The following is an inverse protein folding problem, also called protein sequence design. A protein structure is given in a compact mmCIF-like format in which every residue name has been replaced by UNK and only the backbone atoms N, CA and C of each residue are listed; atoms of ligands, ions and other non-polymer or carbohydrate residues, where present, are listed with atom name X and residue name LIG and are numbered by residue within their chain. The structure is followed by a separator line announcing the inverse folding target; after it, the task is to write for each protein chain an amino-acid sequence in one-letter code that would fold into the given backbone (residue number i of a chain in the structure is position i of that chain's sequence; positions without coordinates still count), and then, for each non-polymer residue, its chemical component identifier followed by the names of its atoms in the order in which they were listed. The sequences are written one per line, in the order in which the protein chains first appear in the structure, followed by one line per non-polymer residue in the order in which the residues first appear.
data_IF_171533458558
#
_entry.id   IF_171533458558
#
_cell.length_a   1.000
_cell.length_b   1.000
_cell.length_c   1.000
_cell.angle_alpha   90.00
_cell.angle_beta   90.00
_cell.angle_gamma   90.00
#
_symmetry.space_group_name_H-M   'P 1'
#
loop_
_entity.id
_entity.type
_entity.pdbx_description
1 polymer ?
#
# COMPACT_ATOMS: atom_id res chain seq x y z
N UNK A 1 32.18 2.34 40.61
CA UNK A 1 32.68 1.11 40.37
C UNK A 1 31.73 -0.18 40.27
N UNK A 2 31.32 -0.95 38.97
CA UNK A 2 32.37 -1.17 37.83
C UNK A 2 31.67 -0.92 36.81
N UNK A 3 32.30 -0.81 35.35
CA UNK A 3 32.60 -0.59 34.40
C UNK A 3 31.66 -1.87 33.83
N UNK A 4 30.66 -2.51 33.18
CA UNK A 4 30.36 -3.71 31.84
C UNK A 4 29.85 -2.99 30.90
N UNK A 5 30.94 -2.51 29.96
CA UNK A 5 30.55 -2.82 28.56
C UNK A 5 30.25 -4.21 27.95
N UNK A 6 29.25 -4.30 27.33
CA UNK A 6 29.56 -5.50 26.58
C UNK A 6 28.76 -5.35 24.94
N UNK A 7 29.77 -5.45 24.51
CA UNK A 7 30.43 -5.31 23.24
C UNK A 7 29.55 -6.26 22.64
N UNK A 8 28.49 -6.50 22.11
CA UNK A 8 27.85 -8.04 21.55
C UNK A 8 27.79 -7.25 20.08
N UNK A 9 29.17 -7.13 19.03
CA UNK A 9 29.13 -7.20 17.69
C UNK A 9 28.02 -8.61 17.27
N UNK A 10 27.20 -8.18 16.88
CA UNK A 10 26.81 -9.11 15.94
C UNK A 10 26.23 -9.12 14.82
N UNK A 11 27.20 -9.63 13.72
CA UNK A 11 27.12 -9.03 12.53
C UNK A 11 25.30 -9.92 11.87
N UNK A 12 24.45 -10.24 12.14
CA UNK A 12 23.70 -10.19 11.96
C UNK A 12 22.37 -9.71 11.35
N UNK A 13 22.66 -9.02 9.93
CA UNK A 13 21.75 -8.37 8.76
C UNK A 13 21.24 -9.75 8.07
N UNK A 14 20.20 -10.47 9.07
CA UNK A 14 19.01 -10.73 8.86
C UNK A 14 18.33 -10.02 8.43
N UNK A 15 18.79 -9.86 6.92
CA UNK A 15 17.41 -9.40 5.81
C UNK A 15 16.46 -10.41 5.88
N UNK A 16 15.39 -10.77 7.11
CA UNK A 16 14.05 -11.24 6.44
C UNK A 16 13.49 -10.26 5.87
N UNK A 17 13.89 -10.26 4.33
CA UNK A 17 12.58 -9.93 3.35
C UNK A 17 11.59 -10.33 4.20
N UNK A 18 10.59 -9.59 4.29
CA UNK A 18 8.88 -9.75 5.06
C UNK A 18 8.81 -9.57 3.45
N UNK A 19 8.72 -10.89 2.75
CA UNK A 19 7.87 -10.95 1.64
C UNK A 19 6.82 -10.45 2.00
N UNK A 20 6.52 -9.61 1.84
CA UNK A 20 4.94 -8.86 1.49
C UNK A 20 4.49 -9.92 0.37
N UNK A 21 3.01 -9.95 0.66
CA UNK A 21 2.44 -10.78 -0.23
C UNK A 21 2.78 -10.12 -2.47
N UNK A 22 3.53 -11.16 -2.63
CA UNK A 22 4.01 -10.96 -4.59
C UNK A 22 2.90 -10.28 -4.49
N UNK A 23 2.41 -9.30 -4.92
CA UNK A 23 1.48 -8.44 -5.68
C UNK A 23 1.32 -9.41 -6.82
N UNK A 24 0.29 -9.69 -7.82
CA UNK A 24 -0.20 -10.90 -8.21
C UNK A 24 -0.23 -10.35 -9.75
N UNK A 25 0.33 -10.59 -10.50
CA UNK A 25 0.37 -10.28 -12.30
C UNK A 25 -1.13 -9.61 -12.57
N UNK A 26 -2.38 -9.43 -11.95
CA UNK A 26 -3.39 -9.35 -12.05
C UNK A 26 -3.97 -7.74 -10.88
N UNK A 27 -2.96 -7.90 -10.18
CA UNK A 27 -3.23 -6.64 -9.07
C UNK A 27 -2.14 -5.30 -9.79
N UNK A 28 -0.98 -6.22 -10.56
CA UNK A 28 0.05 -4.80 -10.68
C UNK A 28 -0.38 -4.61 -12.25
N UNK A 29 -1.20 -5.00 -13.08
CA UNK A 29 -2.06 -4.11 -14.32
C UNK A 29 -3.11 -3.27 -13.53
N UNK A 30 -3.77 -3.82 -12.03
CA UNK A 30 -5.01 -3.43 -12.07
C UNK A 30 -4.48 -1.79 -10.97
N UNK A 31 -3.18 -2.24 -10.84
CA UNK A 31 -2.99 -0.76 -10.25
C UNK A 31 -2.22 0.42 -11.34
N UNK A 32 -2.02 -0.06 -12.72
CA UNK A 32 -1.39 0.89 -13.46
C UNK A 32 -2.42 1.87 -14.01
N UNK A 33 -3.92 0.61 -14.38
CA UNK A 33 -4.97 0.95 -14.63
C UNK A 33 -5.59 2.09 -13.97
N UNK A 34 -5.40 1.82 -12.45
CA UNK A 34 -5.67 2.70 -10.83
C UNK A 34 -5.07 4.53 -11.32
N UNK A 35 -3.51 3.89 -11.44
CA UNK A 35 -2.60 5.36 -11.55
C UNK A 35 -3.16 6.36 -12.46
N UNK A 36 -3.56 5.54 -13.91
CA UNK A 36 -3.69 6.46 -14.63
C UNK A 36 -5.32 6.84 -13.99
N UNK A 37 -6.20 6.03 -14.03
CA UNK A 37 -7.45 6.86 -13.79
C UNK A 37 -7.09 8.11 -12.42
N UNK A 38 -6.43 7.92 -11.50
CA UNK A 38 -6.16 8.53 -10.13
C UNK A 38 -5.64 10.10 -11.12
N UNK A 39 -4.52 10.20 -11.99
CA UNK A 39 -3.84 10.92 -12.67
C UNK A 39 -4.68 11.61 -13.31
N UNK A 40 -5.81 10.97 -14.05
CA UNK A 40 -6.69 12.00 -15.39
C UNK A 40 -7.79 12.84 -14.38
N UNK A 41 -7.89 12.35 -13.09
CA UNK A 41 -8.84 13.55 -12.27
C UNK A 41 -9.58 13.04 -11.43
N UNK A 42 -10.51 13.09 -10.85
CA UNK A 42 -11.69 12.67 -9.84
C UNK A 42 -11.81 11.29 -10.37
N UNK A 43 -12.23 10.93 -9.38
CA UNK A 43 -12.74 9.50 -10.14
C UNK A 43 -12.83 8.45 -8.48
N UNK A 44 -14.13 7.31 -8.93
CA UNK A 44 -14.10 6.26 -7.90
C UNK A 44 -13.94 4.96 -8.50
N UNK A 45 -12.99 4.55 -7.70
CA UNK A 45 -12.27 3.23 -8.01
C UNK A 45 -13.26 1.58 -7.11
N UNK A 46 -13.87 0.92 -7.61
CA UNK A 46 -14.48 -0.27 -6.83
C UNK A 46 -13.85 -1.29 -7.22
N UNK A 47 -13.83 -2.21 -6.06
CA UNK A 47 -12.68 -3.29 -5.85
C UNK A 47 -13.68 -4.39 -4.48
N UNK A 48 -13.70 -5.77 -4.44
CA UNK A 48 -13.91 -6.75 -3.39
C UNK A 48 -12.97 -6.68 -2.33
N UNK A 49 -11.21 -6.61 -3.22
CA UNK A 49 -10.79 -6.09 -2.24
C UNK A 49 -10.25 -5.26 -1.55
N UNK A 50 -10.14 -5.25 0.04
CA UNK A 50 -9.80 -3.99 0.86
C UNK A 50 -8.30 -3.79 0.60
N UNK A 51 -7.35 -4.83 0.33
CA UNK A 51 -6.03 -4.47 -0.08
C UNK A 51 -5.59 -3.42 -0.93
N UNK A 52 -6.55 -3.88 -2.45
CA UNK A 52 -6.73 -3.17 -3.22
C UNK A 52 -6.97 -1.72 -2.86
N UNK A 53 -8.24 -1.52 -2.15
CA UNK A 53 -8.69 -0.53 -1.92
C UNK A 53 -7.83 0.84 -1.32
N UNK A 54 -6.77 0.02 -0.26
CA UNK A 54 -6.07 0.73 0.66
C UNK A 54 -4.75 0.82 -0.12
N UNK A 55 -4.52 0.49 -1.20
CA UNK A 55 -3.29 0.56 -2.53
C UNK A 55 -3.70 1.63 -3.36
N UNK A 56 -5.05 1.83 -3.89
CA UNK A 56 -5.66 2.74 -4.85
C UNK A 56 -5.88 4.25 -3.81
N UNK A 57 -5.83 4.31 -2.44
CA UNK A 57 -6.03 5.02 -1.34
C UNK A 57 -4.71 6.00 -1.12
N UNK A 58 -3.68 4.87 -1.12
CA UNK A 58 -1.80 5.13 -1.09
C UNK A 58 -1.89 5.82 -2.01
N UNK A 59 -1.92 5.01 -3.30
CA UNK A 59 -1.39 5.98 -4.90
C UNK A 59 -2.30 7.59 -5.05
N UNK A 60 -3.46 7.63 -4.70
CA UNK A 60 -4.16 8.83 -4.60
C UNK A 60 -3.14 9.95 -3.59
N UNK A 61 -3.01 9.39 -2.26
CA UNK A 61 -1.68 10.56 -1.62
C UNK A 61 -0.43 11.03 -2.50
N UNK A 62 0.14 9.33 -2.61
CA UNK A 62 1.10 9.99 -3.56
C UNK A 62 1.13 10.83 -4.57
N UNK A 63 -0.07 10.71 -5.15
CA UNK A 63 -0.34 11.89 -6.95
C UNK A 63 -0.57 13.16 -6.01
N UNK A 64 -0.72 13.27 -4.28
CA UNK A 64 -1.39 14.80 -4.04
C UNK A 64 -2.74 14.95 -3.86
N UNK A 65 -3.29 13.95 -3.78
CA UNK A 65 -5.05 13.76 -3.85
C UNK A 65 -5.53 12.93 -2.61
N UNK A 66 -6.90 13.97 -2.47
CA UNK A 66 -7.53 13.27 -1.69
C UNK A 66 -8.36 11.99 -1.64
N UNK A 67 -8.32 11.18 -0.28
CA UNK A 67 -8.96 9.51 -0.72
C UNK A 67 -9.62 9.10 0.27
N UNK A 68 -10.59 8.56 -0.58
CA UNK A 68 -11.93 8.23 1.15
C UNK A 68 -12.16 6.66 0.50
N UNK A 69 -12.06 6.15 1.40
CA UNK A 69 -12.23 4.08 1.50
C UNK A 69 -13.93 4.22 1.77
N UNK A 70 -15.01 3.75 1.43
CA UNK A 70 -16.10 3.73 1.78
C UNK A 70 -16.25 1.61 1.68
N UNK A 71 -16.94 1.17 2.61
CA UNK A 71 -17.24 0.16 2.24
C UNK A 71 -18.62 -0.57 1.67
N UNK A 72 -19.16 -0.76 0.63
CA UNK A 72 -20.63 -1.28 0.70
C UNK A 72 -20.93 -2.96 0.35
N UNK A 73 -21.69 -3.20 1.12
CA UNK A 73 -22.07 -4.78 0.93
C UNK A 73 -20.61 -5.52 1.09
N UNK A 74 -20.27 -5.97 -0.20
CA UNK A 74 -19.16 -6.64 -0.28
C UNK A 74 -18.13 -5.87 -1.19
N UNK A 75 -17.62 -4.49 -1.07
CA UNK A 75 -16.88 -4.09 -2.01
C UNK A 75 -16.51 -3.01 -1.74
N UNK A 76 -15.65 -2.48 -2.01
CA UNK A 76 -14.89 -0.88 -1.41
C UNK A 76 -14.68 -0.06 -2.61
N UNK A 77 -15.13 1.10 -2.31
CA UNK A 77 -15.40 2.20 -2.96
C UNK A 77 -14.47 3.25 -2.65
N UNK A 78 -13.21 3.38 -3.79
CA UNK A 78 -12.11 4.64 -3.15
C UNK A 78 -12.48 5.76 -4.02
N UNK A 79 -12.76 6.91 -3.69
CA UNK A 79 -13.15 8.21 -3.80
C UNK A 79 -11.82 8.63 -3.98
N UNK A 80 -11.89 9.78 -5.08
CA UNK A 80 -10.37 10.01 -5.35
C UNK A 80 -10.92 11.73 -5.53
N UNK A 81 -10.28 12.85 -4.69
CA UNK A 81 -10.84 14.18 -5.44
C UNK A 81 -8.94 14.80 -5.63
#
# INVERSE_FOLDING_TARGET
MKKLVLTVLIAGCAGTLLAGPELSQADQKWLEAVKQKIAAGKTTISTPSAERARLAAELAKKHGKTAEIQKRDTVYLVMVD
#
